data_IF_619316877089
#
_entry.id   IF_619316877089
#
_cell.length_a   1.000
_cell.length_b   1.000
_cell.length_c   1.000
_cell.angle_alpha   90.00
_cell.angle_beta   90.00
_cell.angle_gamma   90.00
#
_symmetry.space_group_name_H-M   'P 1'
#
loop_
_entity.id
_entity.type
_entity.pdbx_description
1 polymer ?
#
# COMPACT_ATOMS: atom_id res chain seq x y z
N UNK A 1 13.82 9.50 -19.51
CA UNK A 1 14.66 9.83 -18.68
C UNK A 1 15.36 8.28 -17.77
N UNK A 2 16.24 8.17 -18.16
CA UNK A 2 17.19 6.75 -17.77
C UNK A 2 16.45 6.56 -16.16
N UNK A 3 15.85 4.99 -15.84
CA UNK A 3 15.49 4.69 -14.64
C UNK A 3 16.79 4.09 -14.04
N UNK A 4 17.65 4.80 -13.21
CA UNK A 4 18.46 4.55 -13.00
C UNK A 4 18.67 2.92 -11.66
N UNK A 5 19.15 1.96 -12.72
CA UNK A 5 18.99 0.83 -11.89
C UNK A 5 20.45 0.46 -11.06
N UNK A 6 20.90 1.65 -10.37
CA UNK A 6 22.08 1.96 -9.57
C UNK A 6 21.97 1.69 -8.38
N UNK A 7 20.50 2.09 -7.63
CA UNK A 7 20.69 2.52 -6.31
C UNK A 7 20.71 0.84 -5.23
N UNK A 8 22.34 0.80 -4.29
CA UNK A 8 22.60 -0.02 -3.59
C UNK A 8 21.49 -0.90 -3.10
N UNK A 9 20.07 -0.57 -2.81
CA UNK A 9 18.36 -1.47 -3.04
C UNK A 9 18.41 -1.95 -3.81
N UNK A 10 18.76 -1.55 -5.01
CA UNK A 10 18.67 -2.83 -5.95
C UNK A 10 19.39 -3.53 -6.20
N UNK A 11 20.68 -2.99 -6.01
CA UNK A 11 21.45 -4.16 -6.56
C UNK A 11 22.12 -5.21 -5.61
N UNK A 12 22.14 -4.46 -4.32
CA UNK A 12 22.71 -5.42 -2.98
C UNK A 12 21.25 -6.07 -2.15
N UNK A 13 20.53 -4.99 -1.98
CA UNK A 13 19.20 -5.67 -0.79
C UNK A 13 18.34 -6.46 -1.78
N UNK A 14 17.48 -5.63 -2.79
CA UNK A 14 16.69 -6.05 -3.60
C UNK A 14 16.61 -7.58 -3.96
N UNK A 15 18.01 -8.49 -4.37
CA UNK A 15 17.94 -9.93 -4.54
C UNK A 15 17.58 -10.28 -3.38
N UNK A 16 18.13 -10.19 -2.16
CA UNK A 16 18.30 -10.42 -0.75
C UNK A 16 16.92 -10.39 -0.50
N UNK A 17 16.03 -9.46 -0.07
CA UNK A 17 15.07 -9.27 0.18
C UNK A 17 13.75 -10.84 -0.42
N UNK A 18 13.54 -10.33 -2.08
CA UNK A 18 13.10 -11.29 -2.70
C UNK A 18 13.07 -13.09 -1.81
N UNK A 19 14.03 -13.57 -1.42
CA UNK A 19 14.01 -14.65 -0.51
C UNK A 19 13.22 -14.71 0.72
N UNK A 20 13.14 -13.46 1.55
CA UNK A 20 12.70 -13.13 2.51
C UNK A 20 10.91 -12.96 1.82
N UNK A 21 10.72 -12.61 0.71
CA UNK A 21 9.27 -12.38 0.45
C UNK A 21 8.23 -13.21 0.67
N UNK A 22 6.82 -13.48 0.69
CA UNK A 22 6.16 -14.47 0.45
C UNK A 22 5.61 -14.68 -0.64
N UNK A 23 6.15 -14.93 -1.31
CA UNK A 23 5.64 -14.97 -2.64
C UNK A 23 4.22 -15.75 -3.07
N UNK A 24 3.99 -16.62 -1.79
CA UNK A 24 2.86 -17.59 -2.14
C UNK A 24 1.59 -16.58 -1.85
N UNK A 25 2.17 -15.58 -0.55
CA UNK A 25 0.60 -14.62 -0.32
C UNK A 25 0.63 -13.50 -1.54
N UNK A 26 1.73 -13.22 -2.17
CA UNK A 26 1.68 -12.21 -2.88
C UNK A 26 0.68 -13.15 -4.33
N UNK A 27 0.56 -14.29 -4.71
CA UNK A 27 0.33 -15.41 -5.99
C UNK A 27 -1.44 -15.38 -5.48
N UNK A 28 -1.49 -15.38 -3.85
CA UNK A 28 -3.06 -15.77 -3.66
C UNK A 28 -3.74 -14.31 -3.89
N UNK A 29 -3.33 -13.64 -3.55
CA UNK A 29 -3.99 -11.75 -3.45
C UNK A 29 -4.08 -11.88 -4.92
N UNK A 30 -2.71 -12.01 -5.69
CA UNK A 30 -3.18 -11.57 -7.35
C UNK A 30 -4.55 -12.64 -7.85
N UNK A 31 -4.54 -14.03 -7.20
CA UNK A 31 -5.48 -14.70 -8.02
C UNK A 31 -6.47 -14.24 -7.12
N UNK A 32 -6.99 -13.94 -6.42
CA UNK A 32 -8.06 -13.82 -5.39
C UNK A 32 -9.11 -12.71 -6.09
N UNK A 33 -8.57 -11.81 -6.33
CA UNK A 33 -9.61 -10.49 -7.05
C UNK A 33 -9.86 -10.46 -8.53
N UNK A 34 -11.21 -9.85 -8.55
CA UNK A 34 -11.16 -9.65 -10.36
C UNK A 34 -10.42 -7.97 -10.46
N UNK A 35 -9.48 -7.53 -10.86
CA UNK A 35 -9.07 -6.94 -10.34
C UNK A 35 -9.41 -5.63 -11.82
N UNK A 36 -10.69 -6.43 -12.88
CA UNK A 36 -10.79 -5.05 -13.65
C UNK A 36 -12.42 -4.55 -12.98
N UNK A 37 -12.83 -5.91 -12.22
CA UNK A 37 -14.32 -5.66 -11.89
C UNK A 37 -13.95 -4.55 -10.84
N UNK A 38 -13.35 -4.14 -10.11
CA UNK A 38 -12.96 -3.86 -8.90
C UNK A 38 -11.97 -2.31 -9.16
N UNK A 39 -10.84 -2.21 -10.38
CA UNK A 39 -10.88 -1.00 -10.89
C UNK A 39 -11.81 -0.12 -12.17
N UNK A 40 -12.97 -0.61 -12.25
CA UNK A 40 -13.97 -0.19 -12.56
C UNK A 40 -14.87 0.40 -11.45
N UNK A 41 -15.06 -0.59 -10.62
CA UNK A 41 -16.03 0.02 -9.20
C UNK A 41 -15.71 1.19 -9.07
N UNK A 42 -13.85 1.11 -8.22
CA UNK A 42 -13.71 1.88 -7.48
C UNK A 42 -12.92 3.00 -8.48
N UNK A 43 -11.99 3.20 -9.21
CA UNK A 43 -11.74 4.10 -10.52
C UNK A 43 -12.97 5.58 -10.59
N UNK A 44 -12.12 6.63 -10.48
CA UNK A 44 -13.08 7.77 -10.59
C UNK A 44 -12.43 8.30 -12.13
N UNK A 45 -13.42 8.53 -13.56
CA UNK A 45 -13.12 8.96 -14.73
C UNK A 45 -12.40 10.27 -14.41
N UNK A 46 -13.44 10.85 -13.22
CA UNK A 46 -13.12 12.53 -13.47
C UNK A 46 -11.79 13.12 -12.44
N UNK A 47 -11.04 11.92 -11.96
CA UNK A 47 -9.99 11.98 -11.59
C UNK A 47 -8.77 11.94 -12.35
N UNK A 48 -7.98 13.41 -12.35
CA UNK A 48 -6.74 13.55 -13.14
C UNK A 48 -5.63 13.39 -12.66
N UNK A 49 -5.37 12.45 -12.57
CA UNK A 49 -3.81 12.37 -12.50
C UNK A 49 -2.39 13.10 -12.95
N UNK A 50 -1.95 13.76 -11.83
CA UNK A 50 -0.32 13.91 -12.48
C UNK A 50 0.35 13.17 -13.27
N UNK A 51 1.27 14.09 -13.77
CA UNK A 51 2.18 13.22 -15.33
C UNK A 51 2.94 12.36 -14.34
N UNK A 52 3.16 12.96 -13.60
CA UNK A 52 4.57 11.78 -12.45
C UNK A 52 3.76 10.69 -11.47
N UNK A 53 2.83 10.75 -11.11
CA UNK A 53 1.98 9.44 -10.94
C UNK A 53 1.75 8.71 -11.80
N UNK A 54 1.33 8.80 -12.95
CA UNK A 54 1.18 7.83 -13.83
C UNK A 54 2.75 7.15 -14.15
N UNK A 55 3.58 8.18 -13.79
CA UNK A 55 4.81 7.54 -15.47
C UNK A 55 6.15 7.02 -14.47
N UNK A 56 6.12 7.39 -13.63
CA UNK A 56 7.07 7.23 -12.74
C UNK A 56 6.90 6.21 -11.74
N UNK A 57 8.42 5.19 -11.52
CA UNK A 57 8.57 4.17 -10.49
C UNK A 57 8.67 4.80 -9.09
N UNK A 58 8.02 3.83 -8.49
CA UNK A 58 8.03 4.26 -6.88
C UNK A 58 8.20 3.27 -6.09
N UNK A 59 9.46 3.70 -5.01
CA UNK A 59 10.25 2.34 -4.39
C UNK A 59 10.58 1.24 -5.22
N UNK A 60 11.05 1.00 -6.08
CA UNK A 60 11.37 0.23 -7.13
C UNK A 60 9.87 -0.64 -8.14
N UNK A 61 9.13 -0.17 -8.03
CA UNK A 61 7.93 -0.63 -8.31
C UNK A 61 7.53 0.15 -9.82
N UNK A 62 7.85 -0.82 -10.79
CA UNK A 62 7.00 -1.06 -12.24
C UNK A 62 5.74 -0.32 -12.67
N UNK A 63 6.34 1.22 -13.04
CA UNK A 63 4.32 1.65 -12.97
C UNK A 63 4.08 2.27 -12.02
N UNK A 64 4.64 2.19 -10.92
CA UNK A 64 4.33 2.66 -9.64
C UNK A 64 2.82 2.11 -9.07
N UNK A 65 2.63 3.18 -8.06
CA UNK A 65 0.89 2.16 -7.56
C UNK A 65 -0.44 2.10 -8.16
N UNK A 66 0.04 3.22 -9.66
CA UNK A 66 -1.30 2.54 -10.56
C UNK A 66 -0.89 1.11 -10.81
N UNK A 67 -0.75 0.11 -10.07
CA UNK A 67 -0.59 -1.27 -10.87
C UNK A 67 -0.88 -2.47 -9.65
N UNK A 68 -1.36 -3.68 -10.39
CA UNK A 68 -1.85 -4.79 -9.38
C UNK A 68 -0.51 -5.13 -8.41
N UNK A 69 1.01 -4.96 -9.47
CA UNK A 69 2.03 -5.30 -9.26
C UNK A 69 2.28 -4.49 -7.14
N UNK A 70 1.89 -2.85 -7.54
CA UNK A 70 1.81 -2.76 -6.09
C UNK A 70 0.32 -3.01 -5.18
N UNK A 71 -0.32 -3.29 -5.29
CA UNK A 71 -1.45 -3.84 -4.84
C UNK A 71 -1.02 -5.24 -3.70
N UNK A 72 -0.49 -6.40 -4.99
CA UNK A 72 -0.04 -7.41 -4.48
C UNK A 72 1.44 -7.50 -3.48
N UNK A 73 2.37 -6.63 -3.83
CA UNK A 73 3.54 -6.63 -3.34
C UNK A 73 3.47 -5.44 -1.81
N UNK A 74 2.81 -4.64 -1.69
CA UNK A 74 2.91 -3.66 -0.73
C UNK A 74 2.90 -4.49 0.72
N UNK A 75 2.16 -5.10 1.48
CA UNK A 75 2.19 -5.67 2.92
C UNK A 75 2.99 -6.25 3.08
N UNK A 76 3.41 -7.33 2.08
CA UNK A 76 4.90 -8.07 2.32
C UNK A 76 6.58 -7.67 2.00
N UNK A 77 6.48 -6.45 1.58
CA UNK A 77 7.36 -6.04 1.32
C UNK A 77 7.42 -4.84 2.75
N UNK A 78 5.89 -4.04 3.32
CA UNK A 78 6.57 -3.60 4.26
C UNK A 78 6.92 -4.14 5.51
N UNK A 79 6.20 -5.17 5.92
CA UNK A 79 6.62 -5.88 6.83
C UNK A 79 7.96 -6.42 7.17
N UNK A 80 8.69 -6.60 5.59
CA UNK A 80 10.66 -6.67 5.54
C UNK A 80 11.08 -5.25 5.75
N UNK A 81 10.59 -4.09 5.45
CA UNK A 81 11.23 -2.67 4.88
C UNK A 81 11.37 -2.42 6.60
N UNK A 82 10.07 -2.42 7.58
CA UNK A 82 10.22 -1.77 8.66
C UNK A 82 10.46 -2.33 9.97
N UNK A 83 11.83 -2.85 9.87
CA UNK A 83 12.27 -3.51 11.05
C UNK A 83 11.99 -3.19 12.64
N UNK A 84 11.56 -3.90 13.67
CA UNK A 84 12.18 -4.81 13.90
C UNK A 84 10.19 -5.57 14.08
N UNK A 85 9.18 -4.45 13.82
CA UNK A 85 7.80 -5.11 13.51
C UNK A 85 7.34 -4.11 12.98
N UNK A 86 6.69 -4.19 11.82
CA UNK A 86 5.79 -2.99 10.75
C UNK A 86 4.84 -2.61 11.63
N UNK A 87 4.03 -3.54 12.45
CA UNK A 87 2.84 -3.70 13.41
C UNK A 87 3.06 -2.37 14.53
N UNK A 88 4.10 -2.58 14.96
CA UNK A 88 4.67 -1.65 16.15
C UNK A 88 4.63 -0.19 16.26
N UNK A 89 5.25 0.29 14.90
CA UNK A 89 4.79 1.85 13.61
C UNK A 89 3.59 1.70 13.64
N UNK A 90 2.87 1.36 13.42
CA UNK A 90 1.73 1.11 13.19
C UNK A 90 0.79 1.77 14.41
N UNK A 91 1.00 0.68 15.44
CA UNK A 91 0.69 0.95 16.83
C UNK A 91 1.38 2.66 17.26
N UNK A 92 2.07 2.45 17.10
CA UNK A 92 2.95 4.20 17.63
C UNK A 92 1.66 5.24 17.32
N UNK A 93 1.28 5.05 16.15
CA UNK A 93 0.71 5.95 15.23
C UNK A 93 -0.91 6.06 16.00
N UNK A 94 -1.36 4.65 16.30
CA UNK A 94 -2.67 4.71 16.84
C UNK A 94 -2.36 5.18 18.28
N UNK A 95 -1.60 4.92 19.19
CA UNK A 95 -1.56 5.72 20.20
C UNK A 95 -1.08 6.77 20.54
N UNK A 96 -0.63 7.62 19.58
CA UNK A 96 -0.65 8.86 19.38
C UNK A 96 -1.81 10.01 19.47
N UNK A 97 -2.82 9.34 19.16
CA UNK A 97 -4.30 9.74 18.68
C UNK A 97 -4.77 10.41 20.18
N UNK A 98 -4.86 11.53 20.46
CA UNK A 98 -5.58 11.91 21.71
C UNK A 98 -7.37 12.03 21.13
N UNK A 99 -8.02 11.57 22.78
CA UNK A 99 -8.97 11.76 23.06
C UNK A 99 -9.97 10.44 22.20
N UNK A 100 -11.14 10.71 21.93
CA UNK A 100 -12.08 9.79 21.37
C UNK A 100 -12.65 10.36 20.26
N UNK A 101 -11.72 10.00 18.92
CA UNK A 101 -12.68 10.55 17.51
C UNK A 101 -13.40 9.53 17.13
N UNK A 102 -14.75 10.68 16.18
CA UNK A 102 -15.88 9.94 16.06
C UNK A 102 -16.06 9.77 14.40
N UNK A 103 -14.64 10.24 13.85
CA UNK A 103 -14.39 10.08 12.43
C UNK A 103 -13.13 10.24 12.35
N UNK A 104 -12.18 9.42 11.45
CA UNK A 104 -10.67 9.21 10.96
C UNK A 104 -11.08 9.09 9.46
N UNK A 105 -10.13 9.89 8.81
CA UNK A 105 -9.55 9.41 7.21
C UNK A 105 -7.93 9.10 7.35
N UNK A 106 -8.11 7.88 6.78
CA UNK A 106 -6.89 7.23 6.83
C UNK A 106 -6.52 8.02 5.29
N UNK A 107 -5.61 8.48 5.06
CA UNK A 107 -4.86 8.98 3.84
C UNK A 107 -3.81 9.19 3.43
N UNK A 108 -3.92 8.31 1.99
CA UNK A 108 -2.86 7.26 1.35
C UNK A 108 -3.13 5.69 2.23
N UNK A 109 -4.03 4.81 2.18
CA UNK A 109 -4.36 3.81 3.30
C UNK A 109 -3.88 2.86 2.67
N UNK A 110 -3.16 2.92 0.61
CA UNK A 110 -2.81 1.55 0.69
C UNK A 110 -3.78 0.57 0.46
N UNK A 111 -3.56 -0.62 1.08
CA UNK A 111 -4.33 -1.75 1.21
C UNK A 111 -5.30 -1.54 2.12
N UNK A 112 -5.04 -1.02 2.85
CA UNK A 112 -6.70 -0.61 4.14
C UNK A 112 -5.61 -1.36 5.32
N UNK A 113 -4.63 -1.69 5.25
CA UNK A 113 -3.96 -2.51 6.61
C UNK A 113 -3.83 -1.70 7.97
N UNK A 114 -3.62 -0.75 7.60
CA UNK A 114 -3.63 0.29 8.65
C UNK A 114 -4.83 0.83 9.14
N UNK A 115 -5.59 1.16 7.91
CA UNK A 115 -7.38 1.42 8.23
C UNK A 115 -8.04 0.86 9.23
N UNK A 116 -7.64 -0.78 9.15
CA UNK A 116 -8.61 -1.64 9.84
C UNK A 116 -8.01 -1.95 11.29
N UNK A 117 -6.49 -1.73 11.68
CA UNK A 117 -5.69 -0.97 12.83
C UNK A 117 -6.86 0.22 13.35
N UNK A 118 -7.08 1.26 12.72
CA UNK A 118 -7.36 2.51 13.53
C UNK A 118 -9.24 1.86 13.83
N UNK A 119 -9.88 1.00 13.00
CA UNK A 119 -11.00 0.79 12.72
C UNK A 119 -11.13 -0.30 13.88
N UNK A 120 -10.44 -1.30 14.46
CA UNK A 120 -9.83 -2.00 15.80
C UNK A 120 -9.87 -1.51 17.11
N UNK A 121 -8.76 -0.39 16.89
CA UNK A 121 -8.81 0.70 17.88
C UNK A 121 -9.55 1.90 18.60
N UNK A 122 -10.00 2.01 17.72
CA UNK A 122 -11.53 2.78 17.57
C UNK A 122 -13.05 2.79 16.78
N UNK A 123 -13.28 1.61 17.84
CA UNK A 123 -15.03 0.71 17.41
C UNK A 123 -15.86 1.76 16.86
N UNK A 124 -15.92 2.41 18.01
CA UNK A 124 -17.17 3.13 17.74
C UNK A 124 -16.95 4.48 16.89
N UNK A 125 -15.57 4.93 16.12
CA UNK A 125 -15.24 5.78 14.71
C UNK A 125 -15.88 5.47 13.17
N UNK A 126 -16.22 6.10 13.16
CA UNK A 126 -16.59 5.85 11.34
C UNK A 126 -14.95 5.96 10.91
N UNK A 127 -14.36 5.24 9.71
CA UNK A 127 -13.22 5.02 9.59
C UNK A 127 -13.14 4.86 8.16
N UNK A 128 -12.89 6.36 7.33
CA UNK A 128 -12.57 6.14 6.11
C UNK A 128 -11.13 5.81 5.94
N UNK A 129 -10.73 4.94 4.23
CA UNK A 129 -9.60 4.56 4.01
C UNK A 129 -9.63 6.08 2.31
N UNK A 130 -8.92 6.01 2.19
CA UNK A 130 -8.67 6.97 0.85
C UNK A 130 -7.47 6.59 0.16
N UNK A 131 -7.32 6.36 -1.25
CA UNK A 131 -5.79 6.34 -1.76
C UNK A 131 -6.38 6.38 -3.20
N UNK A 132 -5.39 7.11 -4.15
CA UNK A 132 -5.28 7.39 -5.18
C UNK A 132 -5.40 6.45 -6.28
N UNK A 133 -4.67 5.19 -5.70
CA UNK A 133 -4.85 3.91 -6.78
C UNK A 133 -6.28 3.29 -6.34
N UNK A 134 -6.90 2.90 -7.62
CA UNK A 134 -7.86 1.80 -7.54
C UNK A 134 -7.19 0.57 -7.49
N UNK A 135 -5.91 0.00 -7.61
CA UNK A 135 -5.44 -1.45 -7.32
C UNK A 135 -5.41 -1.48 -5.54
N UNK A 136 -4.74 -0.10 -5.19
CA UNK A 136 -4.66 -0.50 -3.62
C UNK A 136 -5.86 -0.72 -3.19
N UNK A 137 -6.72 0.16 -3.37
CA UNK A 137 -8.16 0.01 -2.74
C UNK A 137 -9.19 -1.49 -2.80
N UNK A 138 -8.63 -2.09 -3.99
CA UNK A 138 -9.33 -3.52 -4.23
C UNK A 138 -8.86 -4.67 -3.91
#
# INVERSE_FOLDING_TARGET
MATRKDTIFEQYLAPIARFFVDEHQMREVHHSIDWKAEYDRLSNPNLVYPNYYKTQNFHGIEGGYLSIGAATTYDPFTQLALPPNETWVRQQVIDAVQGQPLRILDLGCGTGSATVLLKQAFPTAEVFGLDLSPYMLA
#
